data_IF_046710248718
#
_entry.id   IF_046710248718
#
_cell.length_a   1.000
_cell.length_b   1.000
_cell.length_c   1.000
_cell.angle_alpha   90.00
_cell.angle_beta   90.00
_cell.angle_gamma   90.00
#
_symmetry.space_group_name_H-M   'P 1'
#
loop_
_entity.id
_entity.type
_entity.pdbx_description
1 polymer ?
#
# COMPACT_ATOMS: atom_id res chain seq x y z
N UNK A 1 -13.07 3.30 23.58
CA UNK A 1 -11.80 3.66 23.75
C UNK A 1 -11.36 2.61 22.68
N UNK A 2 -11.81 2.67 21.15
CA UNK A 2 -11.09 1.73 20.31
C UNK A 2 -9.54 1.79 19.91
N UNK A 3 -8.89 0.77 20.48
CA UNK A 3 -7.09 1.34 20.65
C UNK A 3 -6.96 1.47 19.25
N UNK A 4 -6.45 2.14 18.78
CA UNK A 4 -5.80 2.58 17.67
C UNK A 4 -4.16 2.11 17.87
N UNK A 5 -3.77 0.75 18.41
CA UNK A 5 -2.74 0.02 17.99
C UNK A 5 -2.36 0.04 17.15
N UNK A 6 -1.39 1.47 17.05
CA UNK A 6 -0.42 1.36 15.72
C UNK A 6 0.56 0.00 15.87
N UNK A 7 -0.05 -1.20 15.97
CA UNK A 7 0.86 -2.54 15.20
C UNK A 7 1.23 -1.99 14.16
N UNK A 8 2.49 -1.58 13.73
CA UNK A 8 3.23 -1.06 13.19
C UNK A 8 4.34 -2.35 12.97
N UNK A 9 3.45 -3.53 11.86
CA UNK A 9 4.00 -4.41 11.49
C UNK A 9 5.24 -4.10 11.13
N UNK A 10 6.37 -4.12 11.21
CA UNK A 10 7.59 -3.83 10.59
C UNK A 10 8.38 -5.35 10.49
N UNK A 11 8.26 -4.77 8.90
CA UNK A 11 9.30 -6.16 7.69
C UNK A 11 10.58 -5.38 7.18
N UNK A 12 10.89 -5.96 6.86
CA UNK A 12 11.79 -5.57 6.21
C UNK A 12 12.16 -4.56 5.21
N UNK A 13 12.23 -3.39 4.78
CA UNK A 13 11.84 -2.44 3.66
C UNK A 13 12.12 -3.11 2.51
N UNK A 14 11.21 -3.15 1.66
CA UNK A 14 11.61 -3.42 0.10
C UNK A 14 12.63 -2.93 -0.52
N UNK A 15 13.68 -3.58 -1.07
CA UNK A 15 14.93 -3.47 -1.22
C UNK A 15 15.42 -4.13 -2.77
N UNK A 16 14.55 -4.43 -2.94
CA UNK A 16 15.13 -4.88 -5.02
C UNK A 16 15.05 -6.72 -4.63
N UNK A 17 15.89 -7.21 -3.62
CA UNK A 17 16.33 -8.76 -3.30
C UNK A 17 15.19 -9.23 -2.43
N UNK A 18 14.44 -8.68 -2.00
CA UNK A 18 13.48 -9.34 -1.01
C UNK A 18 11.63 -9.19 -1.20
N UNK A 19 11.56 -8.90 -2.37
CA UNK A 19 10.00 -9.07 -3.19
C UNK A 19 9.26 -9.59 -2.72
N UNK A 20 9.79 -11.41 -2.91
CA UNK A 20 8.99 -12.33 -2.84
C UNK A 20 7.86 -12.59 -1.08
N UNK A 21 9.31 -12.19 -0.19
CA UNK A 21 9.06 -12.28 1.24
C UNK A 21 8.13 -10.84 1.48
N UNK A 22 8.73 -9.78 1.29
CA UNK A 22 7.89 -8.53 1.34
C UNK A 22 6.59 -8.53 0.72
N UNK A 23 6.19 -9.37 -0.49
CA UNK A 23 4.96 -8.72 -0.97
C UNK A 23 3.98 -9.98 -0.23
N UNK A 24 3.80 -10.93 0.35
CA UNK A 24 3.31 -12.21 1.42
C UNK A 24 3.19 -11.23 2.36
N UNK A 25 4.37 -10.54 3.32
CA UNK A 25 3.77 -9.87 4.32
C UNK A 25 3.16 -8.21 4.51
N UNK A 26 3.61 -7.93 2.62
CA UNK A 26 3.04 -6.83 3.12
C UNK A 26 1.35 -6.95 2.56
N UNK A 27 1.06 -8.12 1.57
CA UNK A 27 -0.42 -8.37 1.75
C UNK A 27 -1.07 -8.48 2.83
N UNK A 28 -0.30 -10.02 4.08
CA UNK A 28 -1.19 -9.80 5.16
C UNK A 28 -1.51 -8.36 6.26
N UNK A 29 -0.79 -7.45 5.90
CA UNK A 29 -0.48 -6.23 6.92
C UNK A 29 -1.46 -5.57 6.31
N UNK A 30 -1.91 -5.31 4.75
CA UNK A 30 -3.13 -5.03 4.21
C UNK A 30 -4.27 -5.21 4.53
N UNK A 31 -4.66 -6.63 4.27
CA UNK A 31 -5.64 -7.47 4.73
C UNK A 31 -5.64 -7.33 6.04
N UNK A 32 -5.09 -7.24 6.79
CA UNK A 32 -5.30 -6.85 8.51
C UNK A 32 -5.81 -5.73 8.70
N UNK A 33 -5.60 -4.42 8.06
CA UNK A 33 -5.73 -3.59 8.32
C UNK A 33 -7.04 -2.87 7.07
N UNK A 34 -7.03 -4.15 6.92
CA UNK A 34 -8.69 -3.53 5.78
C UNK A 34 -8.81 -2.90 4.77
N UNK A 35 -7.41 -3.01 3.67
CA UNK A 35 -6.75 -1.82 2.74
C UNK A 35 -6.55 -2.30 1.77
N UNK A 36 -6.20 -4.27 1.83
CA UNK A 36 -6.09 -4.63 0.60
C UNK A 36 -7.17 -4.54 -0.66
N UNK A 37 -8.13 -4.22 -0.11
CA UNK A 37 -9.44 -4.19 -1.52
C UNK A 37 -8.98 -2.85 -2.35
N UNK A 38 -8.17 -2.48 -1.83
CA UNK A 38 -8.26 -0.92 -2.49
C UNK A 38 -6.78 -0.50 -3.32
N UNK A 39 -6.30 -1.66 -3.08
CA UNK A 39 -4.96 -1.89 -3.43
C UNK A 39 -4.58 -2.75 -4.74
N UNK A 40 -5.82 -4.13 -4.40
CA UNK A 40 -5.92 -4.90 -5.11
C UNK A 40 -6.97 -3.84 -6.48
N UNK A 41 -7.68 -3.29 -6.29
CA UNK A 41 -8.62 -2.41 -7.04
C UNK A 41 -9.86 -3.11 -7.12
N UNK A 42 -10.17 -3.58 -6.39
CA UNK A 42 -11.69 -4.60 -5.70
C UNK A 42 -12.94 -3.26 -5.64
N UNK A 43 -12.02 -2.55 -4.92
CA UNK A 43 -12.94 -1.55 -4.32
C UNK A 43 -12.88 -0.48 -5.08
N UNK A 44 -13.52 0.33 -6.25
CA UNK A 44 -13.01 1.24 -7.11
C UNK A 44 -13.98 2.86 -6.30
N UNK A 45 -13.46 3.90 -6.79
CA UNK A 45 -13.61 5.08 -5.85
C UNK A 45 -14.93 5.39 -6.51
N UNK A 46 -16.29 5.47 -5.42
CA UNK A 46 -17.35 5.38 -6.05
C UNK A 46 -17.79 6.92 -7.01
N UNK A 47 -18.82 6.46 -7.35
CA UNK A 47 -19.33 7.30 -8.60
C UNK A 47 -20.36 8.92 -7.81
N UNK A 48 -20.60 8.49 -6.55
CA UNK A 48 -21.29 9.13 -5.52
C UNK A 48 -20.64 9.93 -4.55
N UNK A 49 -20.28 11.37 -4.85
CA UNK A 49 -19.25 12.37 -4.42
C UNK A 49 -20.07 12.25 -2.37
N UNK A 50 -20.35 11.65 -2.19
CA UNK A 50 -20.69 11.81 -0.66
C UNK A 50 -19.79 10.74 -0.42
N UNK A 51 -20.02 9.45 -0.80
CA UNK A 51 -18.81 8.26 -0.34
C UNK A 51 -17.17 8.44 -0.87
N UNK A 52 -16.80 9.53 -1.75
CA UNK A 52 -15.51 9.37 -1.88
C UNK A 52 -14.41 9.89 -0.96
N UNK A 53 -15.05 10.95 -0.09
CA UNK A 53 -14.10 11.16 1.11
C UNK A 53 -13.72 10.07 1.96
N UNK A 54 -14.58 8.91 2.67
CA UNK A 54 -14.52 7.77 2.96
C UNK A 54 -13.47 7.14 2.04
N UNK A 55 -13.67 6.72 1.45
CA UNK A 55 -12.80 5.74 -0.27
C UNK A 55 -11.43 6.70 -0.06
N UNK A 56 -11.43 7.63 -0.24
CA UNK A 56 -10.28 8.22 -0.57
C UNK A 56 -9.22 8.34 1.19
N UNK A 57 -10.03 7.83 2.00
CA UNK A 57 -9.28 7.91 3.59
C UNK A 57 -8.08 6.72 3.75
N UNK A 58 -9.35 6.01 3.10
CA UNK A 58 -8.46 4.46 3.31
C UNK A 58 -7.71 4.46 2.01
N UNK A 59 -8.16 4.75 0.76
CA UNK A 59 -6.75 4.21 0.11
C UNK A 59 -5.58 5.11 0.15
N UNK A 60 -5.58 6.36 1.09
CA UNK A 60 -4.29 7.24 1.56
C UNK A 60 -3.77 6.47 2.63
N UNK A 61 -4.39 5.96 3.50
CA UNK A 61 -4.22 5.11 4.66
C UNK A 61 -3.58 3.91 3.84
N UNK A 62 -3.37 3.23 3.08
CA UNK A 62 -3.01 1.98 1.95
C UNK A 62 -1.77 2.18 1.52
N UNK A 63 -1.87 3.82 1.11
CA UNK A 63 -0.33 4.59 0.69
C UNK A 63 0.33 4.51 1.13
N UNK A 64 0.26 4.98 1.73
CA UNK A 64 1.23 5.05 3.52
C UNK A 64 1.58 4.58 4.23
N UNK A 65 0.50 3.41 4.33
CA UNK A 65 1.06 1.72 4.95
C UNK A 65 2.40 1.05 3.45
N UNK A 66 1.85 1.17 2.36
CA UNK A 66 3.20 0.76 1.24
C UNK A 66 4.37 1.50 1.53
N UNK A 67 4.23 3.05 1.51
CA UNK A 67 5.24 3.72 1.21
C UNK A 67 6.36 3.75 2.41
N UNK A 68 5.88 3.60 3.60
CA UNK A 68 6.46 2.67 5.11
C UNK A 68 7.15 2.05 4.87
N UNK A 69 6.62 0.96 4.19
CA UNK A 69 7.59 -0.09 4.13
C UNK A 69 8.58 -0.24 2.70
N UNK A 70 9.26 0.41 2.47
CA UNK A 70 10.07 0.67 1.09
C UNK A 70 11.34 1.43 1.22
N UNK A 71 12.14 0.77 1.12
CA UNK A 71 13.43 1.38 1.10
C UNK A 71 13.54 2.50 -0.27
N UNK A 72 14.41 3.70 0.72
CA UNK A 72 14.25 5.04 0.19
C UNK A 72 14.97 5.13 -1.53
N UNK A 73 15.83 4.05 -1.65
CA UNK A 73 15.78 3.88 -2.93
C UNK A 73 14.79 3.40 -4.06
N UNK A 74 13.97 2.58 -3.71
CA UNK A 74 13.43 2.04 -4.33
C UNK A 74 11.75 3.22 -3.84
N UNK A 75 11.71 3.92 -2.71
CA UNK A 75 10.49 4.61 -2.64
C UNK A 75 10.73 5.91 -4.02
N UNK A 76 11.80 5.88 -4.45
CA UNK A 76 11.15 7.06 -5.51
C UNK A 76 10.38 6.94 -6.46
N UNK A 77 10.33 5.63 -6.82
CA UNK A 77 9.22 4.92 -8.04
C UNK A 77 7.86 5.09 -7.73
N UNK A 78 7.47 5.48 -6.58
CA UNK A 78 6.33 5.96 -6.46
C UNK A 78 6.02 7.41 -6.18
N UNK A 79 6.53 7.95 -6.72
CA UNK A 79 6.23 9.57 -6.19
C UNK A 79 5.59 9.97 -6.64
N UNK A 80 5.11 9.81 -8.22
CA UNK A 80 4.16 10.16 -8.79
C UNK A 80 2.48 9.39 -8.51
N UNK A 81 2.74 8.26 -7.56
CA UNK A 81 1.82 7.58 -7.44
C UNK A 81 0.45 8.25 -6.73
N UNK A 82 -0.93 8.68 -6.98
CA UNK A 82 -2.20 9.25 -7.05
C UNK A 82 -2.35 8.40 -5.35
N UNK A 83 -2.87 7.17 -5.79
CA UNK A 83 -4.13 5.81 -5.38
C UNK A 83 -2.34 4.98 -4.44
N UNK A 84 -2.91 3.95 -3.91
CA UNK A 84 -2.62 2.74 -3.10
C UNK A 84 -1.93 1.89 -4.10
N UNK A 85 -3.35 1.23 -5.25
CA UNK A 85 -3.29 0.77 -6.51
C UNK A 85 -1.56 1.21 -7.25
N UNK A 86 -2.10 2.32 -7.69
CA UNK A 86 -0.70 2.81 -8.58
C UNK A 86 0.76 2.67 -8.16
N UNK A 87 0.89 2.89 -6.59
CA UNK A 87 2.26 2.80 -6.30
C UNK A 87 2.44 1.00 -6.37
N UNK A 88 1.47 0.17 -5.97
CA UNK A 88 1.65 -1.40 -5.86
C UNK A 88 1.76 -1.97 -6.98
N UNK A 89 0.86 -1.52 -7.90
CA UNK A 89 1.58 -2.04 -9.50
C UNK A 89 3.02 -1.76 -10.37
N UNK A 90 2.95 -0.32 -9.47
CA UNK A 90 4.53 0.55 -9.83
C UNK A 90 5.65 -0.58 -9.04
N UNK A 91 5.67 -0.51 -8.31
CA UNK A 91 6.60 -1.89 -7.14
C UNK A 91 6.77 -3.18 -7.81
N UNK A 92 5.17 -3.74 -8.39
CA UNK A 92 5.66 -5.19 -9.30
C UNK A 92 5.97 -5.14 -10.09
N UNK A 93 6.18 -4.02 -10.76
CA UNK A 93 6.72 -3.40 -12.35
C UNK A 93 7.85 -3.61 -12.42
N UNK A 94 8.21 -2.77 -11.94
CA UNK A 94 10.23 -2.50 -11.54
C UNK A 94 11.05 -3.56 -11.12
N UNK A 95 10.56 -4.38 -9.77
CA UNK A 95 11.30 -5.52 -9.30
C UNK A 95 11.89 -6.26 -9.84
N UNK A 96 10.93 -6.79 -10.70
CA UNK A 96 11.66 -7.83 -11.95
C UNK A 96 12.65 -7.00 -12.75
N UNK A 97 12.63 -6.71 -12.92
CA UNK A 97 14.17 -5.59 -13.80
C UNK A 97 15.52 -5.23 -12.99
N UNK A 98 15.05 -4.92 -11.30
CA UNK A 98 16.02 -4.68 -10.72
C UNK A 98 16.92 -5.88 -10.25
#
# INVERSE_FOLDING_TARGET
MTDDSSSSYRIEPLNGDNYHTWRIQMMDILAKLELWEYVAGTTSLPTDPSQQPAWRKKDAKALRAIRLRVAKDVLVYTQDATTSKEAWDTLVRIIPRL
#
